data_IF_250119925749
#
_entry.id   IF_250119925749
#
_cell.length_a   1.000
_cell.length_b   1.000
_cell.length_c   1.000
_cell.angle_alpha   90.00
_cell.angle_beta   90.00
_cell.angle_gamma   90.00
#
_symmetry.space_group_name_H-M   'P 1'
#
loop_
_entity.id
_entity.type
_entity.pdbx_description
1 polymer ?
#
# COMPACT_ATOMS: atom_id res chain seq x y z
N UNK A 1 -11.46 -18.91 7.21
CA UNK A 1 -10.50 -18.31 6.19
C UNK A 1 -9.97 -16.98 6.50
N UNK A 2 -11.08 -16.03 6.88
CA UNK A 2 -10.88 -14.65 7.46
C UNK A 2 -9.86 -14.92 8.93
N UNK A 3 -9.48 -15.72 9.80
CA UNK A 3 -8.61 -16.33 10.76
C UNK A 3 -7.27 -15.83 10.51
N UNK A 4 -6.57 -15.96 9.35
CA UNK A 4 -5.58 -16.11 8.97
C UNK A 4 -5.33 -14.50 8.82
N UNK A 5 -6.01 -13.31 8.38
CA UNK A 5 -5.95 -12.34 8.19
C UNK A 5 -5.49 -11.16 9.44
N UNK A 6 -6.18 -12.00 10.18
CA UNK A 6 -6.50 -11.00 11.59
C UNK A 6 -5.28 -11.92 12.59
N UNK A 7 -4.49 -13.09 12.37
CA UNK A 7 -3.37 -13.37 12.94
C UNK A 7 -2.33 -12.81 12.32
N UNK A 8 -2.00 -12.14 11.32
CA UNK A 8 -1.20 -11.37 10.53
C UNK A 8 -1.11 -9.89 11.04
N UNK A 9 -2.63 -9.38 11.34
CA UNK A 9 -2.22 -7.91 11.93
C UNK A 9 -2.56 -7.69 13.18
N UNK A 10 -2.07 -7.15 13.54
CA UNK A 10 -2.41 -6.77 15.35
C UNK A 10 -4.10 -6.16 15.09
N UNK A 11 -4.23 -5.97 16.31
CA UNK A 11 -5.81 -5.37 16.40
C UNK A 11 -6.30 -4.80 15.89
N UNK A 12 -5.52 -3.30 16.33
CA UNK A 12 -5.36 -1.99 15.51
C UNK A 12 -5.33 -1.84 14.22
N UNK A 13 -4.88 -2.54 13.57
CA UNK A 13 -4.06 -2.41 11.98
C UNK A 13 -5.61 -3.05 11.39
N UNK A 14 -6.53 -4.10 12.26
CA UNK A 14 -7.12 -5.43 11.37
C UNK A 14 -8.75 -4.30 11.41
N UNK A 15 -8.96 -3.48 11.95
CA UNK A 15 -10.21 -2.34 11.97
C UNK A 15 -10.28 -1.71 10.61
N UNK A 16 -9.09 -1.47 9.99
CA UNK A 16 -9.03 -0.74 9.13
C UNK A 16 -8.74 -1.27 7.41
N UNK A 17 -8.30 -2.88 8.16
CA UNK A 17 -8.84 -3.63 6.63
C UNK A 17 -9.84 -3.79 5.76
N UNK A 18 -11.23 -3.78 6.20
CA UNK A 18 -12.08 -3.93 5.00
C UNK A 18 -12.55 -2.43 4.81
N UNK A 19 -11.76 -1.36 4.97
CA UNK A 19 -11.74 0.63 4.75
C UNK A 19 -10.74 -0.10 3.95
N UNK A 20 -9.72 -0.42 3.71
CA UNK A 20 -8.93 -0.16 3.08
C UNK A 20 -9.16 -1.32 1.70
N UNK A 21 -9.65 -1.92 1.85
CA UNK A 21 -10.19 -2.97 0.65
C UNK A 21 -11.23 -2.61 -0.31
N UNK A 22 -12.13 -1.67 0.39
CA UNK A 22 -13.07 -0.59 0.19
C UNK A 22 -12.42 0.67 -1.00
N UNK A 23 -11.25 0.96 -0.59
CA UNK A 23 -10.69 2.46 -1.08
C UNK A 23 -10.09 1.79 -2.17
N UNK A 24 -9.63 0.81 -1.94
CA UNK A 24 -8.79 -0.17 -2.87
C UNK A 24 -9.28 -0.31 -4.09
N UNK A 25 -10.68 -0.31 -3.71
CA UNK A 25 -11.68 -1.21 -4.93
C UNK A 25 -11.72 -2.84 -4.86
N UNK A 26 -10.80 -3.13 -4.15
CA UNK A 26 -11.16 -4.48 -4.36
C UNK A 26 -12.15 -5.64 -4.25
N UNK A 27 -12.60 -6.67 -4.96
CA UNK A 27 -13.71 -7.23 -5.14
C UNK A 27 -13.70 -8.34 -3.80
N UNK A 28 -14.79 -8.53 -3.31
CA UNK A 28 -15.35 -9.28 -2.47
C UNK A 28 -14.87 -10.65 -2.38
N UNK A 29 -14.69 -11.41 -3.65
CA UNK A 29 -13.97 -12.20 -4.23
C UNK A 29 -12.52 -12.28 -5.01
N UNK A 30 -11.37 -12.73 -5.34
CA UNK A 30 -10.49 -12.79 -6.27
C UNK A 30 -10.07 -13.99 -7.14
N UNK A 31 -10.22 -13.90 -8.32
CA UNK A 31 -9.82 -14.80 -9.31
C UNK A 31 -9.00 -14.54 -10.30
N UNK A 32 -7.58 -15.12 -9.89
CA UNK A 32 -6.74 -14.90 -10.85
C UNK A 32 -6.60 -15.23 -12.29
N UNK A 33 -7.43 -15.61 -13.14
CA UNK A 33 -7.60 -16.24 -14.26
C UNK A 33 -7.89 -17.58 -14.82
N UNK A 34 -8.31 -17.34 -15.66
CA UNK A 34 -8.37 -19.52 -16.21
C UNK A 34 -9.55 -19.98 -15.27
N UNK A 35 -9.04 -21.51 -16.29
CA UNK A 35 -10.16 -22.80 -15.75
C UNK A 35 -9.51 -22.97 -14.50
N UNK A 36 -8.32 -22.99 -14.22
CA UNK A 36 -7.47 -23.35 -12.97
C UNK A 36 -7.34 -22.46 -11.99
N UNK A 37 -7.56 -21.25 -12.30
CA UNK A 37 -7.47 -20.25 -11.29
C UNK A 37 -7.29 -20.12 -10.09
N UNK A 38 -6.63 -19.52 -8.75
CA UNK A 38 -7.03 -19.58 -7.48
C UNK A 38 -8.07 -18.45 -7.31
N UNK A 39 -9.20 -18.98 -6.74
CA UNK A 39 -10.27 -18.39 -5.54
C UNK A 39 -10.00 -18.01 -4.86
N UNK A 40 -10.13 -16.70 -3.88
CA UNK A 40 -10.02 -16.03 -2.09
C UNK A 40 -10.76 -15.09 -2.63
N UNK A 41 -11.15 -14.96 -1.16
CA UNK A 41 -11.52 -13.73 -0.72
C UNK A 41 -10.70 -12.59 -0.81
N UNK A 42 -11.43 -11.54 -1.10
CA UNK A 42 -10.38 -10.40 -1.73
C UNK A 42 -9.94 -10.14 -0.06
N UNK A 43 -10.44 -9.83 1.08
CA UNK A 43 -9.46 -9.45 2.28
C UNK A 43 -7.83 -10.34 2.43
N UNK A 44 -8.20 -12.11 1.88
CA UNK A 44 -7.29 -12.61 2.14
C UNK A 44 -6.03 -12.27 0.83
N UNK A 45 -6.30 -11.33 -0.57
CA UNK A 45 -5.44 -11.26 -1.64
C UNK A 45 -4.57 -9.98 -1.23
N UNK A 46 -5.79 -8.56 -0.40
CA UNK A 46 -5.18 -7.48 0.32
C UNK A 46 -3.86 -8.14 1.51
N UNK A 47 -4.56 -8.93 2.40
CA UNK A 47 -3.27 -9.39 3.38
C UNK A 47 -1.89 -9.77 2.67
N UNK A 48 -2.21 -10.70 2.09
CA UNK A 48 -1.37 -11.05 1.03
C UNK A 48 -0.07 -10.00 0.07
N UNK A 49 -1.06 -9.08 -0.40
CA UNK A 49 -0.43 -8.39 -1.02
C UNK A 49 0.54 -7.09 -0.27
N UNK A 50 -0.38 -6.82 0.94
CA UNK A 50 0.34 -5.91 1.96
C UNK A 50 1.78 -6.45 2.86
N UNK A 51 1.50 -8.17 2.96
CA UNK A 51 2.41 -8.81 3.55
C UNK A 51 3.60 -9.18 2.74
N UNK A 52 3.47 -9.24 1.14
CA UNK A 52 4.35 -8.76 0.47
C UNK A 52 5.46 -7.42 -0.02
N UNK A 53 4.18 -6.86 0.57
CA UNK A 53 4.83 -5.10 0.63
C UNK A 53 5.82 -4.69 1.82
N UNK A 54 5.83 -5.40 3.18
CA UNK A 54 6.20 -5.46 4.59
C UNK A 54 7.31 -6.24 4.34
N UNK A 55 8.59 -5.38 5.11
CA UNK A 55 9.85 -6.14 5.30
C UNK A 55 10.19 -8.06 4.74
N UNK A 56 11.04 -8.38 4.05
CA UNK A 56 11.19 -9.16 3.33
C UNK A 56 10.99 -10.66 3.73
N UNK A 57 9.35 -10.56 3.39
CA UNK A 57 9.12 -11.94 3.86
C UNK A 57 9.23 -13.19 2.88
N UNK A 58 9.53 -14.34 3.34
CA UNK A 58 9.56 -15.59 2.07
C UNK A 58 8.53 -15.86 1.96
N UNK A 59 8.59 -16.43 0.27
CA UNK A 59 7.30 -16.97 -0.25
C UNK A 59 6.83 -18.56 1.04
N UNK A 60 7.61 -19.20 1.20
CA UNK A 60 7.41 -20.19 1.77
C UNK A 60 6.88 -20.23 3.42
N UNK A 61 6.84 -19.23 4.16
CA UNK A 61 6.28 -18.49 5.44
C UNK A 61 4.95 -18.17 5.12
N UNK A 62 4.88 -17.66 3.72
CA UNK A 62 3.23 -17.36 3.46
C UNK A 62 2.63 -18.20 3.16
N UNK A 63 3.40 -19.35 2.41
CA UNK A 63 2.18 -20.73 1.98
C UNK A 63 2.27 -21.28 3.60
N UNK A 64 3.03 -21.64 4.35
CA UNK A 64 2.40 -22.00 5.77
C UNK A 64 1.13 -21.37 6.33
N UNK A 65 1.49 -19.97 6.38
CA UNK A 65 0.76 -18.55 6.64
C UNK A 65 -0.84 -18.92 6.42
N UNK A 66 -0.79 -18.64 5.41
CA UNK A 66 -2.38 -18.76 4.33
C UNK A 66 -2.79 -19.83 3.74
N UNK A 67 -1.70 -21.15 3.65
CA UNK A 67 -1.94 -22.56 3.36
C UNK A 67 -2.47 -22.36 2.14
N UNK A 68 -1.95 -21.70 1.10
CA UNK A 68 -1.64 -21.20 -0.37
C UNK A 68 -0.22 -21.67 -0.93
N UNK A 69 -0.35 -22.16 -1.87
CA UNK A 69 1.08 -22.88 -2.57
C UNK A 69 1.64 -21.40 -3.05
N UNK A 70 2.79 -21.74 -2.97
CA UNK A 70 3.96 -20.42 -3.36
C UNK A 70 3.65 -19.96 -5.39
N UNK A 71 3.16 -20.48 -5.99
CA UNK A 71 2.51 -20.56 -7.14
C UNK A 71 1.48 -19.49 -7.18
N UNK A 72 0.36 -19.83 -6.11
CA UNK A 72 -0.81 -19.26 -6.17
C UNK A 72 -0.90 -17.86 -5.22
N UNK A 73 0.04 -17.88 -4.48
CA UNK A 73 0.60 -16.72 -3.57
C UNK A 73 0.74 -15.61 -4.33
N UNK A 74 2.10 -15.88 -5.71
CA UNK A 74 2.70 -15.24 -6.51
C UNK A 74 1.40 -14.52 -7.53
N UNK A 75 0.55 -15.43 -7.89
CA UNK A 75 -0.68 -14.98 -9.08
C UNK A 75 -1.48 -14.20 -8.34
N UNK A 76 -1.90 -14.43 -6.72
CA UNK A 76 -2.73 -13.33 -6.34
C UNK A 76 -2.11 -12.51 -5.90
N UNK A 77 -0.92 -12.11 -5.66
CA UNK A 77 -0.25 -10.64 -5.54
C UNK A 77 -0.21 -9.96 -6.61
N UNK A 78 0.47 -10.54 -7.63
CA UNK A 78 0.15 -10.13 -9.36
C UNK A 78 -1.19 -9.77 -9.69
N UNK A 79 -1.97 -10.31 -9.40
CA UNK A 79 -3.45 -9.57 -9.81
C UNK A 79 -4.01 -8.72 -9.15
N UNK A 80 -3.24 -8.50 -7.91
CA UNK A 80 -3.96 -7.55 -6.74
C UNK A 80 -2.85 -6.34 -6.94
N UNK A 81 -1.48 -6.20 -7.81
CA UNK A 81 -0.87 -5.54 -7.89
C UNK A 81 -1.25 -4.87 -9.14
N UNK A 82 -1.97 -5.75 -10.58
CA UNK A 82 -2.34 -5.56 -11.61
C UNK A 82 -3.51 -4.45 -11.42
N UNK A 83 -4.47 -5.23 -10.58
CA UNK A 83 -5.67 -4.24 -10.28
C UNK A 83 -5.48 -2.97 -9.68
N UNK A 84 -4.39 -2.39 -9.15
CA UNK A 84 -4.21 -1.17 -8.08
C UNK A 84 -3.10 -0.32 -9.17
N UNK A 85 -2.68 -1.30 -10.21
CA UNK A 85 -1.92 -0.19 -10.90
C UNK A 85 -3.56 -0.04 -12.03
N UNK A 86 -3.64 -1.09 -12.73
CA UNK A 86 -5.01 -0.45 -13.26
C UNK A 86 -5.80 0.67 -13.14
N UNK A 87 -6.21 1.00 -11.44
CA UNK A 87 -7.23 1.49 -10.61
C UNK A 87 -6.39 2.95 -11.12
N UNK A 88 -5.32 3.08 -10.48
CA UNK A 88 -4.83 4.17 -9.95
C UNK A 88 -2.96 4.69 -10.66
N UNK A 89 -2.86 4.27 -11.64
CA UNK A 89 -1.96 4.25 -12.54
C UNK A 89 -2.08 5.87 -13.02
N UNK A 90 -2.92 6.24 -13.14
CA UNK A 90 -3.53 7.71 -13.78
C UNK A 90 -3.57 8.39 -12.57
N UNK A 91 -3.43 8.34 -11.35
CA UNK A 91 -3.41 9.68 -10.03
C UNK A 91 -1.67 9.35 -10.42
N UNK A 92 -0.50 8.44 -10.40
CA UNK A 92 0.86 8.84 -10.46
C UNK A 92 0.95 9.59 -11.55
N UNK A 93 0.75 9.28 -12.98
CA UNK A 93 0.67 9.86 -13.86
C UNK A 93 0.76 11.55 -14.04
N UNK A 94 -0.44 11.99 -13.31
CA UNK A 94 -0.73 13.45 -13.19
C UNK A 94 -1.24 13.70 -11.60
N UNK A 95 -0.08 13.87 -11.33
CA UNK A 95 -0.16 14.64 -9.91
C UNK A 95 -1.15 15.74 -9.45
N UNK A 96 -1.22 16.79 -10.35
CA UNK A 96 -1.79 17.77 -10.39
C UNK A 96 -3.41 17.59 -10.46
N UNK A 97 -3.78 16.40 -11.06
CA UNK A 97 -5.03 15.58 -10.48
C UNK A 97 -5.52 15.65 -9.41
N UNK A 98 -5.10 15.46 -8.66
CA UNK A 98 -5.06 14.85 -7.05
C UNK A 98 -4.92 15.97 -5.93
N UNK A 99 -6.28 16.90 -5.72
CA UNK A 99 -6.09 18.03 -5.25
C UNK A 99 -5.18 18.12 -3.24
N UNK A 100 -5.15 16.81 -2.84
CA UNK A 100 -4.44 16.15 -1.80
C UNK A 100 -2.99 16.15 -2.19
N UNK A 101 -2.34 16.09 -3.29
CA UNK A 101 -0.86 15.45 -3.76
C UNK A 101 -0.61 16.53 -4.94
N UNK A 102 -0.68 17.84 -4.67
CA UNK A 102 -0.14 19.02 -5.43
C UNK A 102 1.44 19.10 -5.53
N UNK A 103 2.13 20.06 -5.93
CA UNK A 103 3.38 20.38 -6.56
C UNK A 103 3.87 21.21 -4.96
N UNK A 104 2.57 21.55 -4.68
CA UNK A 104 3.31 22.43 -3.42
C UNK A 104 3.20 22.14 -1.59
N UNK A 105 2.16 21.07 -1.69
CA UNK A 105 2.08 19.77 -0.61
C UNK A 105 3.90 19.73 -0.84
N UNK A 106 4.31 18.84 -1.98
CA UNK A 106 5.20 17.62 -2.22
C UNK A 106 6.64 18.97 -1.99
N UNK A 107 7.02 20.15 -2.14
CA UNK A 107 7.62 21.04 -2.00
C UNK A 107 7.97 21.39 -0.40
N UNK A 108 6.71 21.60 0.52
CA UNK A 108 7.16 21.68 1.64
C UNK A 108 6.89 20.51 2.27
N UNK A 109 7.03 19.32 2.09
CA UNK A 109 7.43 18.14 2.78
C UNK A 109 8.78 17.70 2.06
N UNK A 110 9.22 17.89 1.25
CA UNK A 110 10.87 17.78 0.77
C UNK A 110 11.43 18.60 1.63
N UNK A 111 10.96 20.08 1.63
CA UNK A 111 11.70 21.24 2.60
C UNK A 111 12.39 20.77 3.86
N UNK A 112 10.55 19.92 4.55
CA UNK A 112 11.00 19.45 6.00
C UNK A 112 11.69 18.43 5.65
N UNK A 113 11.60 17.38 4.73
CA UNK A 113 12.84 16.15 4.79
C UNK A 113 14.01 16.46 5.04
N UNK A 114 14.47 17.60 4.15
CA UNK A 114 15.62 17.90 3.48
C UNK A 114 15.67 18.88 5.13
N UNK A 115 15.51 19.60 5.69
CA UNK A 115 15.43 20.27 7.33
C UNK A 115 15.77 19.40 8.21
N UNK A 116 15.29 18.00 7.81
CA UNK A 116 15.12 17.07 9.24
C UNK A 116 16.74 16.33 9.24
N UNK A 117 17.23 15.73 7.82
CA UNK A 117 18.14 15.97 7.73
C UNK A 117 19.69 16.09 7.65
N UNK A 118 19.15 17.81 7.18
CA UNK A 118 20.22 18.72 7.55
C UNK A 118 20.37 19.72 9.21
N UNK A 119 19.33 18.77 10.01
CA UNK A 119 19.59 18.97 11.58
C UNK A 119 20.33 18.09 12.40
N UNK A 120 20.39 16.67 11.38
CA UNK A 120 21.12 15.49 11.98
C UNK A 120 22.68 15.70 11.50
N UNK A 121 22.85 16.57 10.61
CA UNK A 121 24.68 16.98 10.01
C UNK A 121 24.72 18.06 10.54
N UNK A 122 24.09 18.47 11.55
CA UNK A 122 24.44 20.37 12.28
C UNK A 122 25.09 21.11 11.77
N UNK A 123 24.07 21.23 10.60
CA UNK A 123 24.23 22.93 9.60
C UNK A 123 22.68 23.06 10.09
N UNK A 124 23.01 24.37 10.88
CA UNK A 124 21.90 25.57 10.77
C UNK A 124 21.60 26.99 9.96
N UNK A 125 20.31 26.49 9.28
CA UNK A 125 20.16 27.61 8.30
C UNK A 125 18.64 27.76 8.62
N UNK A 126 18.50 29.13 8.78
CA UNK A 126 17.03 29.91 8.71
C UNK A 126 16.27 29.58 8.16
N UNK A 127 14.97 29.27 8.74
CA UNK A 127 13.50 29.78 8.32
C UNK A 127 13.00 30.44 7.57
N UNK A 128 13.31 30.48 5.99
CA UNK A 128 12.48 31.47 5.15
C UNK A 128 11.04 31.41 5.16
N UNK A 129 10.14 31.82 5.82
CA UNK A 129 8.65 31.80 5.85
C UNK A 129 8.25 32.05 3.98
N UNK A 130 8.10 31.54 3.38
CA UNK A 130 7.53 32.46 1.86
C UNK A 130 6.19 31.95 1.50
N UNK A 131 5.19 30.28 2.58
CA UNK A 131 4.19 29.99 1.78
C UNK A 131 3.17 30.04 3.34
N UNK A 132 3.11 30.46 4.20
CA UNK A 132 2.16 31.36 5.03
C UNK A 132 1.52 32.15 4.64
N UNK A 133 0.65 31.93 3.84
CA UNK A 133 -0.79 33.06 3.26
C UNK A 133 -1.31 32.27 2.07
N UNK A 134 -2.34 31.35 1.96
CA UNK A 134 -3.89 31.66 1.48
C UNK A 134 -4.38 30.52 1.67
N UNK A 135 -5.69 30.80 1.91
CA UNK A 135 -7.03 30.33 2.51
C UNK A 135 -7.51 28.83 1.78
#
# INVERSE_FOLDING_TARGET
MLDVCLRVFTSKKREHLPVLQGCLEIPTEVHTGGENGYRVPGLTALCLLLRRLSYPNRLGDLERLFGISKSGISAIVMWAIDHINGKFENILKDLRRVRWLNPQKLAVYAEVVTQDMMLESGQDVGFSSKYAKSA
#
